data_IF_617552163704
#
_entry.id   IF_617552163704
#
_cell.length_a   1.000
_cell.length_b   1.000
_cell.length_c   1.000
_cell.angle_alpha   90.00
_cell.angle_beta   90.00
_cell.angle_gamma   90.00
#
_symmetry.space_group_name_H-M   'P 1'
#
loop_
_entity.id
_entity.type
_entity.pdbx_description
1 polymer ?
#
# COMPACT_ATOMS: atom_id res chain seq x y z
N UNK A 1 -3.15 -3.28 -10.53
CA UNK A 1 -3.49 -2.40 -10.14
C UNK A 1 -2.25 -1.74 -9.56
N UNK A 2 -1.23 -1.89 -8.92
CA UNK A 2 0.21 -1.18 -8.28
C UNK A 2 0.94 -0.57 -9.86
N UNK A 3 0.61 -1.63 -10.84
CA UNK A 3 0.97 -1.02 -11.99
C UNK A 3 0.66 0.24 -12.61
N UNK A 4 -0.56 0.22 -12.59
CA UNK A 4 -1.55 1.16 -13.01
C UNK A 4 -1.34 2.86 -12.31
N UNK A 5 -1.14 2.63 -11.04
CA UNK A 5 -0.75 3.63 -10.40
C UNK A 5 0.38 4.64 -10.54
N UNK A 6 1.47 3.50 -11.16
CA UNK A 6 2.55 3.63 -11.21
C UNK A 6 3.10 4.19 -12.09
N UNK A 7 2.24 3.50 -13.59
CA UNK A 7 2.62 5.11 -14.53
C UNK A 7 1.45 5.86 -14.30
N UNK A 8 0.27 5.94 -14.06
CA UNK A 8 -0.39 7.18 -13.59
C UNK A 8 0.35 8.34 -12.94
N UNK A 9 1.30 8.01 -11.74
CA UNK A 9 2.20 8.91 -11.30
C UNK A 9 2.99 9.36 -12.35
N UNK A 10 3.80 8.71 -12.83
CA UNK A 10 4.97 8.89 -14.02
C UNK A 10 3.94 10.22 -14.86
N UNK A 11 2.87 10.07 -15.64
CA UNK A 11 2.17 11.11 -16.33
C UNK A 11 1.67 12.20 -15.81
N UNK A 12 1.03 11.86 -14.09
CA UNK A 12 0.86 13.28 -13.92
C UNK A 12 2.03 14.45 -13.07
N UNK A 13 3.34 13.92 -13.16
CA UNK A 13 4.09 14.11 -12.90
C UNK A 13 5.19 14.88 -13.74
N UNK A 14 4.49 14.55 -15.26
CA UNK A 14 5.38 14.87 -16.05
C UNK A 14 6.83 14.34 -16.35
N UNK A 15 6.82 12.61 -16.09
CA UNK A 15 8.43 12.20 -15.59
C UNK A 15 9.30 12.48 -14.53
N UNK A 16 8.43 13.66 -13.70
CA UNK A 16 9.87 13.96 -12.45
C UNK A 16 9.99 12.53 -11.51
N UNK A 17 8.34 12.15 -10.99
CA UNK A 17 8.38 10.91 -10.46
C UNK A 17 8.44 9.53 -11.54
N UNK A 18 9.43 8.47 -10.64
CA UNK A 18 9.29 7.31 -11.57
C UNK A 18 9.14 5.83 -10.47
N UNK A 19 8.39 5.20 -10.47
CA UNK A 19 7.93 4.45 -9.28
C UNK A 19 8.52 2.41 -10.06
N UNK A 20 9.25 2.50 -9.26
CA UNK A 20 9.51 0.79 -10.26
C UNK A 20 8.43 -0.57 -9.20
N UNK A 21 7.79 -0.90 -10.08
CA UNK A 21 6.91 -1.99 -9.30
C UNK A 21 7.76 -3.23 -8.89
N UNK A 22 7.37 -3.76 -7.28
CA UNK A 22 8.27 -5.50 -7.16
C UNK A 22 6.90 -6.24 -6.91
N UNK A 23 7.65 -7.64 -7.17
CA UNK A 23 5.99 -8.25 -6.97
C UNK A 23 6.30 -8.56 -5.68
N UNK A 24 5.08 -9.33 -5.04
CA UNK A 24 5.29 -9.34 -3.36
C UNK A 24 6.48 -10.43 -2.57
N UNK A 25 6.88 -10.04 -1.82
CA UNK A 25 8.50 -10.43 -1.15
C UNK A 25 9.58 -10.50 -1.63
N UNK A 26 9.68 -10.08 -3.19
CA UNK A 26 10.91 -9.27 -3.52
C UNK A 26 11.81 -8.74 -2.57
N UNK A 27 10.92 -7.67 -2.38
CA UNK A 27 11.81 -6.60 -1.43
C UNK A 27 11.57 -6.56 0.24
N UNK A 28 10.57 -6.76 0.59
CA UNK A 28 9.96 -6.62 1.84
C UNK A 28 9.03 -8.18 2.06
N UNK A 29 8.62 -8.81 3.36
CA UNK A 29 7.75 -9.46 3.39
C UNK A 29 6.56 -8.87 2.85
N UNK A 30 5.51 -10.22 2.45
CA UNK A 30 4.10 -9.59 1.73
C UNK A 30 3.45 -9.01 2.66
N UNK A 31 2.90 -9.39 3.95
CA UNK A 31 2.67 -8.93 4.88
C UNK A 31 3.07 -7.78 5.90
N UNK A 32 4.03 -7.38 5.17
CA UNK A 32 5.14 -6.06 6.21
C UNK A 32 5.18 -5.12 5.87
N UNK A 33 4.06 -4.12 4.47
CA UNK A 33 4.42 -3.43 3.32
C UNK A 33 3.99 -2.26 4.22
N UNK A 34 3.28 -2.20 5.32
CA UNK A 34 2.77 -1.01 6.19
C UNK A 34 3.64 -1.02 7.29
N UNK A 35 4.92 -1.55 7.60
CA UNK A 35 5.66 -1.13 8.35
C UNK A 35 6.81 -0.92 7.42
N UNK A 36 7.08 -1.86 6.92
CA UNK A 36 8.17 -1.56 5.91
C UNK A 36 8.48 -0.34 5.63
N UNK A 37 7.19 -0.02 5.18
CA UNK A 37 7.22 1.87 4.72
C UNK A 37 7.15 3.09 5.89
N UNK A 38 6.35 3.04 7.11
CA UNK A 38 6.69 3.37 8.61
C UNK A 38 8.00 3.56 8.54
N UNK A 39 8.43 2.53 9.02
CA UNK A 39 10.01 2.05 9.00
C UNK A 39 11.05 3.00 8.73
N UNK A 40 10.45 3.89 7.35
CA UNK A 40 11.48 4.14 6.03
C UNK A 40 12.25 3.24 5.34
N UNK A 41 12.16 1.66 5.63
CA UNK A 41 12.75 0.89 4.71
C UNK A 41 12.56 0.66 3.20
N UNK A 42 11.54 1.22 2.71
CA UNK A 42 11.43 1.52 1.75
C UNK A 42 10.62 2.76 1.28
N UNK A 43 10.30 3.46 0.18
CA UNK A 43 9.64 4.70 -0.13
C UNK A 43 8.52 4.94 -0.09
N UNK A 44 7.55 3.34 -0.78
CA UNK A 44 6.17 3.19 -1.16
C UNK A 44 6.12 1.58 -1.13
N UNK A 45 4.69 1.87 -1.09
CA UNK A 45 3.77 0.44 -0.66
C UNK A 45 2.63 0.43 -0.90
N UNK A 46 2.28 -1.17 -1.72
CA UNK A 46 1.33 -1.51 -2.17
C UNK A 46 0.29 -2.68 -1.70
N UNK A 47 -0.47 -2.16 -0.91
CA UNK A 47 -1.18 -3.76 -0.43
C UNK A 47 -2.46 -3.24 0.27
N UNK A 48 -3.62 -3.79 0.78
CA UNK A 48 -4.57 -4.13 1.81
C UNK A 48 -4.68 -3.77 3.30
N UNK A 49 -4.40 -2.95 3.59
CA UNK A 49 -4.26 -2.70 4.98
C UNK A 49 -4.91 -3.04 6.11
N UNK A 50 -5.84 -3.74 5.78
CA UNK A 50 -6.87 -4.66 6.49
C UNK A 50 -5.58 -5.92 7.11
N UNK A 51 -4.68 -6.21 6.15
CA UNK A 51 -3.77 -7.37 6.63
C UNK A 51 -3.23 -7.14 7.90
N UNK A 52 -3.05 -5.37 8.54
CA UNK A 52 -2.40 -4.61 9.38
C UNK A 52 -3.34 -4.32 10.98
N UNK A 53 -4.32 -5.15 10.51
CA UNK A 53 -5.56 -5.23 11.67
C UNK A 53 -4.99 -5.78 13.16
N UNK A 54 -4.21 -6.69 12.95
CA UNK A 54 -3.91 -7.04 14.12
C UNK A 54 -2.30 -6.36 15.24
N UNK A 55 -2.44 -5.16 14.21
CA UNK A 55 -1.23 -4.44 14.79
C UNK A 55 -1.35 -3.05 14.98
N UNK A 56 -2.29 -2.60 14.07
CA UNK A 56 -3.20 -1.13 14.24
C UNK A 56 -4.55 -1.13 14.24
N UNK A 57 -5.58 -1.23 15.49
CA UNK A 57 -6.49 -1.33 15.57
C UNK A 57 -7.57 -0.41 14.80
N UNK A 58 -6.95 0.64 14.35
CA UNK A 58 -7.98 1.47 14.06
C UNK A 58 -7.67 1.38 12.18
N UNK A 59 -7.21 -0.04 11.97
CA UNK A 59 -6.89 -0.28 10.29
C UNK A 59 -8.38 -0.32 9.74
N UNK A 60 -9.42 -0.75 10.30
CA UNK A 60 -10.81 -1.75 9.62
C UNK A 60 -11.69 -0.18 9.04
N UNK A 61 -10.94 0.70 9.74
CA UNK A 61 -11.89 2.14 9.77
C UNK A 61 -11.39 2.74 8.03
N UNK A 62 -10.30 2.24 7.43
CA UNK A 62 -9.84 2.29 6.42
C UNK A 62 -9.27 1.64 4.95
N UNK A 63 -10.25 0.46 5.60
CA UNK A 63 -9.72 -1.02 4.87
C UNK A 63 -11.45 -1.75 4.69
N UNK A 64 -11.70 -2.98 5.08
CA UNK A 64 -12.87 -3.14 4.74
C UNK A 64 -13.86 -3.85 5.95
N UNK A 65 -14.72 -3.42 6.30
CA UNK A 65 -15.49 -4.24 7.68
C UNK A 65 -16.61 -5.20 6.89
N UNK A 66 -16.83 -6.40 8.05
CA UNK A 66 -18.66 -6.64 6.93
C UNK A 66 -19.73 -5.78 7.31
N UNK A 67 -20.66 -5.89 6.40
CA UNK A 67 -21.73 -4.91 6.06
C UNK A 67 -21.27 -3.43 6.17
N UNK A 68 -20.23 -3.22 5.88
CA UNK A 68 -19.81 -1.55 6.09
C UNK A 68 -19.96 -0.40 6.89
N UNK A 69 -20.09 0.48 6.34
CA UNK A 69 -21.01 1.87 7.25
C UNK A 69 -21.99 1.97 7.14
N UNK A 70 -22.75 1.74 6.48
CA UNK A 70 -24.29 2.04 6.41
C UNK A 70 -25.09 0.92 6.74
N UNK A 71 -26.53 1.24 7.87
CA UNK A 71 -27.43 0.14 8.60
C UNK A 71 -27.47 -0.48 7.28
#
# INVERSE_FOLDING_TARGET
PAQYAAEQLKLASGGAMEVRVYEPGKLVPAFDILAAVSDGKTEAGYTWIGYDQGKVAAVPLFAAVPFGLKP
#
